data_IF_398000147155
#
_entry.id   IF_398000147155
#
_cell.length_a   1.000
_cell.length_b   1.000
_cell.length_c   1.000
_cell.angle_alpha   90.00
_cell.angle_beta   90.00
_cell.angle_gamma   90.00
#
_symmetry.space_group_name_H-M   'P 1'
#
loop_
_entity.id
_entity.type
_entity.pdbx_description
1 polymer ?
#
# COMPACT_ATOMS: atom_id res chain seq x y z
N UNK A 1 -2.66 64.53 -56.96
CA UNK A 1 -2.67 64.28 -55.66
C UNK A 1 -3.38 63.14 -55.26
N UNK A 2 -3.23 61.68 -55.03
CA UNK A 2 -3.68 60.67 -55.37
C UNK A 2 -3.56 59.81 -54.10
N UNK A 3 -4.38 59.59 -53.17
CA UNK A 3 -4.02 59.04 -51.91
C UNK A 3 -4.14 57.20 -52.48
N UNK A 4 -2.74 56.33 -51.78
CA UNK A 4 -3.00 55.07 -52.42
C UNK A 4 -3.38 54.54 -50.82
N UNK A 5 -4.48 53.98 -50.29
CA UNK A 5 -5.29 53.21 -49.70
C UNK A 5 -4.34 51.66 -49.74
N UNK A 6 -3.74 51.60 -48.52
CA UNK A 6 -3.16 49.92 -48.96
C UNK A 6 -4.24 48.91 -48.24
N UNK A 7 -4.72 48.01 -49.16
CA UNK A 7 -5.81 47.29 -47.99
C UNK A 7 -4.51 46.07 -47.54
N UNK A 8 -4.83 45.76 -46.36
CA UNK A 8 -3.91 44.60 -45.26
C UNK A 8 -5.64 43.38 -45.49
N UNK A 9 -4.39 42.62 -46.15
CA UNK A 9 -5.24 40.86 -46.18
C UNK A 9 -4.92 40.40 -44.75
N UNK A 10 -6.01 40.12 -44.26
CA UNK A 10 -5.91 39.12 -42.88
C UNK A 10 -5.46 37.97 -43.80
N UNK A 11 -4.95 36.73 -42.96
CA UNK A 11 -4.91 35.34 -43.36
C UNK A 11 -6.01 34.44 -42.89
N UNK A 12 -6.92 33.86 -43.44
CA UNK A 12 -7.71 33.46 -43.56
C UNK A 12 -7.65 32.33 -42.11
N UNK A 13 -8.18 32.20 -41.09
CA UNK A 13 -8.69 31.49 -40.16
C UNK A 13 -8.41 30.00 -40.66
N UNK A 14 -7.35 29.18 -40.10
CA UNK A 14 -6.94 27.90 -40.65
C UNK A 14 -8.09 26.82 -39.91
N UNK A 15 -8.65 25.86 -40.58
CA UNK A 15 -9.49 25.14 -39.94
C UNK A 15 -9.03 24.19 -38.73
N UNK A 16 -9.18 24.24 -38.34
CA UNK A 16 -9.38 23.39 -36.72
C UNK A 16 -9.32 21.79 -37.16
N UNK A 17 -8.16 21.29 -37.14
CA UNK A 17 -7.97 19.67 -37.36
C UNK A 17 -8.97 19.10 -36.17
N UNK A 18 -9.60 18.36 -36.34
CA UNK A 18 -10.38 17.64 -35.12
C UNK A 18 -9.20 17.42 -34.47
N UNK A 19 -9.51 17.01 -32.78
CA UNK A 19 -8.34 16.79 -31.62
C UNK A 19 -7.80 14.87 -32.64
N UNK A 20 -6.76 14.82 -32.24
CA UNK A 20 -6.52 13.55 -32.85
C UNK A 20 -6.92 12.51 -32.05
N UNK A 21 -7.63 11.07 -32.46
CA UNK A 21 -8.03 10.21 -31.26
C UNK A 21 -7.07 9.79 -30.24
N UNK A 22 -7.22 10.20 -29.26
CA UNK A 22 -6.16 9.54 -28.11
C UNK A 22 -6.02 8.24 -28.67
N UNK A 23 -4.79 7.95 -29.14
CA UNK A 23 -3.96 6.65 -28.72
C UNK A 23 -4.42 5.88 -27.49
N UNK A 24 -5.68 4.96 -27.82
CA UNK A 24 -5.90 3.94 -26.35
C UNK A 24 -4.70 3.30 -26.51
N UNK A 25 -4.39 3.31 -25.01
CA UNK A 25 -3.33 2.76 -24.63
C UNK A 25 -3.86 1.17 -23.75
N UNK A 26 -3.39 0.19 -24.65
CA UNK A 26 -3.25 -1.40 -24.50
C UNK A 26 -3.35 -1.50 -23.04
N UNK A 27 -4.62 -2.20 -22.02
CA UNK A 27 -4.23 -2.91 -20.63
C UNK A 27 -4.63 -1.89 -20.09
N UNK A 28 -5.11 -0.81 -19.95
CA UNK A 28 -5.10 0.93 -19.54
C UNK A 28 -6.27 1.60 -19.40
N UNK A 29 -7.02 2.03 -20.42
CA UNK A 29 -8.11 2.29 -21.05
C UNK A 29 -9.45 1.29 -21.55
N UNK A 30 -9.20 0.57 -21.55
CA UNK A 30 -10.22 -0.36 -21.55
C UNK A 30 -10.66 -0.82 -20.19
N UNK A 31 -9.75 -0.74 -19.10
CA UNK A 31 -10.46 -1.09 -17.81
C UNK A 31 -10.73 0.19 -16.90
N UNK A 32 -10.81 1.21 -17.61
CA UNK A 32 -11.33 2.83 -16.86
C UNK A 32 -12.40 3.38 -18.14
N UNK A 33 -12.84 2.23 -18.45
CA UNK A 33 -14.45 2.62 -19.28
C UNK A 33 -15.68 2.84 -18.33
N UNK A 34 -16.22 4.34 -18.90
CA UNK A 34 -16.89 4.49 -17.69
C UNK A 34 -18.11 4.26 -17.90
N UNK A 35 -18.62 3.83 -19.22
CA UNK A 35 -19.75 3.46 -19.00
C UNK A 35 -20.10 1.58 -18.73
N UNK A 36 -18.58 1.27 -18.93
CA UNK A 36 -18.71 -0.44 -18.26
C UNK A 36 -18.71 -0.03 -16.92
N UNK A 37 -18.29 0.89 -16.25
CA UNK A 37 -18.20 1.01 -14.69
C UNK A 37 -19.95 1.23 -14.50
N UNK A 38 -20.30 1.74 -15.42
CA UNK A 38 -22.02 2.31 -14.56
C UNK A 38 -22.86 1.14 -14.66
N UNK A 39 -22.50 0.33 -15.89
CA UNK A 39 -22.86 -1.18 -16.29
C UNK A 39 -22.57 -1.95 -15.31
N UNK A 40 -21.38 -2.03 -14.71
CA UNK A 40 -21.16 -2.99 -13.28
C UNK A 40 -21.85 -2.34 -12.63
N UNK A 41 -22.13 -1.01 -11.55
CA UNK A 41 -22.59 -0.64 -10.60
C UNK A 41 -23.73 -0.76 -10.69
N UNK A 42 -24.97 -0.70 -11.90
CA UNK A 42 -25.99 -0.97 -12.18
C UNK A 42 -26.66 -2.38 -11.82
N UNK A 43 -25.32 -3.30 -12.24
CA UNK A 43 -25.08 -4.99 -11.85
C UNK A 43 -25.31 -5.16 -10.19
N UNK A 44 -24.77 -4.02 -9.66
CA UNK A 44 -24.77 -4.64 -7.97
C UNK A 44 -25.65 -4.29 -7.11
N UNK A 45 -26.25 -2.86 -8.13
CA UNK A 45 -27.14 -2.54 -7.25
C UNK A 45 -28.87 -3.43 -7.15
N UNK A 46 -28.54 -4.04 -8.72
CA UNK A 46 -29.44 -4.88 -8.85
C UNK A 46 -29.84 -6.30 -8.13
N UNK A 47 -28.41 -6.74 -7.48
CA UNK A 47 -28.13 -7.92 -7.10
C UNK A 47 -27.78 -7.94 -5.35
N UNK A 48 -27.90 -6.51 -5.52
CA UNK A 48 -27.57 -6.36 -3.43
C UNK A 48 -28.80 -6.03 -2.93
N UNK A 49 -29.46 -7.14 -1.88
CA UNK A 49 -31.11 -7.01 -1.31
C UNK A 49 -30.74 -6.47 0.08
N UNK A 50 -29.38 -6.77 0.65
CA UNK A 50 -29.10 -6.60 2.31
C UNK A 50 -27.78 -5.70 2.22
N UNK A 51 -27.55 -5.18 3.83
CA UNK A 51 -26.24 -4.49 3.79
C UNK A 51 -25.41 -5.59 4.33
N UNK A 52 -23.93 -5.09 3.08
CA UNK A 52 -22.51 -5.77 3.12
C UNK A 52 -21.28 -4.71 3.25
N UNK A 53 -20.33 -5.73 4.17
CA UNK A 53 -19.21 -4.68 4.70
C UNK A 53 -18.27 -5.87 3.83
N UNK A 54 -17.39 -5.14 2.68
CA UNK A 54 -16.45 -5.68 1.86
C UNK A 54 -14.87 -4.74 2.21
N UNK A 55 -14.15 -5.71 2.62
CA UNK A 55 -12.86 -4.79 2.77
C UNK A 55 -11.94 -4.98 1.60
N UNK A 56 -11.00 -4.31 0.96
CA UNK A 56 -10.04 -4.24 0.33
C UNK A 56 -8.79 -4.60 1.48
N UNK A 57 -7.85 -5.44 1.18
CA UNK A 57 -6.45 -5.31 1.94
C UNK A 57 -5.30 -5.23 1.40
N UNK A 58 -5.17 -3.84 0.12
CA UNK A 58 -4.21 -3.34 -0.43
C UNK A 58 -4.44 -1.98 -0.86
N UNK A 59 -3.02 -0.63 -0.39
CA UNK A 59 -3.28 0.31 -0.60
C UNK A 59 -3.13 0.93 -1.95
N UNK A 60 -2.99 0.13 -2.71
CA UNK A 60 -3.45 0.59 -4.54
C UNK A 60 -4.53 -0.07 -4.86
N UNK A 61 -5.79 -0.41 -3.90
CA UNK A 61 -7.06 -0.81 -4.53
C UNK A 61 -7.86 0.71 -3.46
N UNK A 62 -7.42 0.64 -2.06
CA UNK A 62 -7.63 1.79 -1.16
C UNK A 62 -7.52 3.48 -2.13
N UNK A 63 -6.41 3.33 -2.87
CA UNK A 63 -6.36 4.42 -3.76
C UNK A 63 -7.46 4.88 -4.73
N UNK A 64 -7.24 3.90 -5.53
CA UNK A 64 -8.00 3.72 -6.73
C UNK A 64 -9.76 4.36 -6.57
N UNK A 65 -10.18 3.11 -5.56
CA UNK A 65 -11.89 3.45 -4.62
C UNK A 65 -11.92 4.73 -4.48
N UNK A 66 -11.23 5.44 -3.86
CA UNK A 66 -10.89 6.80 -3.40
C UNK A 66 -10.98 8.10 -4.23
N UNK A 67 -9.68 7.77 -5.21
CA UNK A 67 -9.50 8.43 -6.81
C UNK A 67 -10.86 8.36 -7.85
N UNK A 68 -11.28 7.48 -8.17
CA UNK A 68 -12.01 7.28 -8.86
C UNK A 68 -13.59 7.40 -8.62
N UNK A 69 -13.62 7.82 -7.10
CA UNK A 69 -15.38 7.35 -6.78
C UNK A 69 -15.92 5.90 -6.62
N UNK A 70 -15.39 4.98 -6.65
CA UNK A 70 -15.98 3.58 -6.53
C UNK A 70 -16.93 3.04 -5.76
N UNK A 71 -16.29 4.04 -4.61
CA UNK A 71 -17.58 3.83 -3.42
C UNK A 71 -19.01 4.64 -3.65
N UNK A 72 -19.08 5.82 -4.02
CA UNK A 72 -20.06 6.64 -4.77
C UNK A 72 -20.86 5.83 -5.83
N UNK A 73 -20.52 5.16 -6.93
CA UNK A 73 -20.88 4.11 -7.58
C UNK A 73 -21.90 2.95 -6.88
N UNK A 74 -21.84 2.31 -5.58
CA UNK A 74 -22.19 1.36 -4.68
C UNK A 74 -23.60 1.83 -4.73
N UNK A 75 -24.35 0.98 -4.10
CA UNK A 75 -25.86 1.11 -3.74
C UNK A 75 -25.65 1.46 -1.87
N UNK A 76 -26.05 1.98 -1.22
CA UNK A 76 -26.06 2.13 0.11
C UNK A 76 -25.90 1.13 0.98
N UNK A 77 -26.25 0.06 0.59
CA UNK A 77 -25.87 -1.69 1.43
C UNK A 77 -24.86 -2.10 1.22
N UNK A 78 -23.74 -1.15 0.38
CA UNK A 78 -22.57 -1.44 0.11
C UNK A 78 -21.50 -0.98 1.05
N UNK A 79 -20.77 -1.17 1.95
CA UNK A 79 -19.78 -0.27 2.70
C UNK A 79 -18.48 -1.06 2.63
N UNK A 80 -17.53 -0.40 1.65
CA UNK A 80 -16.27 -0.62 1.48
C UNK A 80 -15.63 0.15 2.94
N UNK A 81 -14.66 -1.35 3.48
CA UNK A 81 -13.75 -0.71 4.58
C UNK A 81 -12.00 -0.67 3.64
N UNK A 82 -11.11 0.15 4.63
CA UNK A 82 -9.53 0.08 4.21
C UNK A 82 -9.04 -0.82 4.71
N UNK A 83 -8.73 -1.94 4.73
CA UNK A 83 -7.78 -2.69 5.52
C UNK A 83 -6.50 -2.42 5.24
N UNK A 84 -5.59 -2.83 5.93
CA UNK A 84 -4.32 -2.89 6.15
C UNK A 84 -3.32 -3.26 5.33
N UNK A 85 -3.39 -2.76 4.60
CA UNK A 85 -2.95 -3.28 3.36
C UNK A 85 -1.94 -1.94 2.46
N UNK A 86 -1.54 -0.58 3.22
CA UNK A 86 -0.44 0.13 3.08
C UNK A 86 0.88 -0.59 3.76
N UNK A 87 2.21 -0.72 2.89
CA UNK A 87 3.03 -1.40 4.19
C UNK A 87 4.05 -0.11 5.18
N UNK A 88 3.38 0.99 4.29
CA UNK A 88 3.95 2.02 4.97
C UNK A 88 3.43 2.09 6.40
N UNK A 89 2.12 2.10 6.24
CA UNK A 89 0.85 2.31 6.95
C UNK A 89 1.02 1.66 7.99
N UNK A 90 1.12 0.28 8.44
CA UNK A 90 1.36 -0.80 9.12
C UNK A 90 2.49 -1.17 9.86
N UNK A 91 3.75 0.20 9.38
CA UNK A 91 5.63 -0.50 9.96
C UNK A 91 4.77 0.31 11.14
N UNK A 92 5.46 -0.57 12.36
CA UNK A 92 5.06 0.26 13.78
C UNK A 92 6.08 1.06 14.18
N UNK A 93 5.78 1.96 15.06
CA UNK A 93 6.51 2.91 15.44
C UNK A 93 8.03 3.18 15.59
N UNK A 94 8.25 1.34 16.62
CA UNK A 94 9.53 0.99 17.36
C UNK A 94 10.55 0.98 15.89
N UNK A 95 10.26 0.54 14.77
CA UNK A 95 10.73 0.45 13.51
C UNK A 95 11.07 1.23 12.77
N UNK A 96 10.47 2.72 13.16
CA UNK A 96 10.67 4.02 12.58
C UNK A 96 11.71 5.12 13.46
N UNK A 97 11.48 4.31 14.75
CA UNK A 97 12.46 4.53 15.87
C UNK A 97 13.64 3.96 15.65
N UNK A 98 13.74 2.83 15.60
CA UNK A 98 14.78 1.92 15.00
C UNK A 98 15.75 2.59 13.78
N UNK A 99 15.28 2.57 12.96
CA UNK A 99 15.75 3.51 11.36
C UNK A 99 16.04 4.75 11.74
N UNK A 100 16.05 5.88 12.46
CA UNK A 100 16.08 7.39 13.09
C UNK A 100 17.44 7.10 13.78
N UNK A 101 17.66 5.87 14.90
CA UNK A 101 18.48 5.45 15.37
C UNK A 101 20.05 4.86 14.42
N UNK A 102 20.18 4.08 13.69
CA UNK A 102 20.82 3.80 12.55
C UNK A 102 21.03 5.22 11.76
N UNK A 103 20.22 5.42 11.32
CA UNK A 103 20.50 6.66 10.40
C UNK A 103 21.29 8.14 10.82
N UNK A 104 20.83 8.18 12.44
CA UNK A 104 21.73 9.12 12.68
C UNK A 104 23.59 8.87 13.14
N UNK A 105 23.78 7.42 13.34
CA UNK A 105 25.27 7.01 13.29
C UNK A 105 25.72 7.79 12.41
N UNK A 106 27.33 8.05 12.39
CA UNK A 106 28.33 8.74 12.01
C UNK A 106 28.74 7.37 11.18
N UNK A 107 29.55 7.52 9.49
CA UNK A 107 29.71 6.72 8.95
C UNK A 107 28.51 5.55 8.37
N UNK A 108 27.69 6.24 8.53
CA UNK A 108 26.24 4.78 8.08
C UNK A 108 25.79 6.19 6.44
N UNK A 109 25.45 5.07 5.41
CA UNK A 109 24.76 6.08 4.76
C UNK A 109 23.22 4.66 4.89
N UNK A 110 22.19 5.54 5.33
CA UNK A 110 20.92 4.79 5.30
C UNK A 110 20.10 4.90 4.22
N UNK A 111 18.97 3.96 3.79
CA UNK A 111 18.55 3.93 2.68
C UNK A 111 16.79 3.50 2.58
N UNK A 112 16.08 4.21 2.21
CA UNK A 112 14.76 3.80 1.80
C UNK A 112 14.05 4.14 1.10
N UNK A 113 12.99 3.90 0.47
CA UNK A 113 12.10 4.09 -0.14
C UNK A 113 11.24 5.52 0.12
N UNK A 114 10.64 6.41 -0.63
CA UNK A 114 10.90 7.91 -0.45
C UNK A 114 9.63 8.46 0.85
N UNK A 115 8.32 7.65 0.60
CA UNK A 115 7.48 8.01 1.83
C UNK A 115 7.87 7.20 3.10
N UNK A 116 8.81 6.19 3.61
CA UNK A 116 9.33 5.98 4.84
C UNK A 116 9.99 7.36 5.40
N UNK A 117 10.46 8.07 4.76
CA UNK A 117 11.44 9.44 5.24
C UNK A 117 10.59 10.22 5.59
N UNK A 118 8.96 10.30 5.20
CA UNK A 118 8.35 11.24 6.26
C UNK A 118 7.59 10.47 7.36
N UNK A 119 7.79 9.01 7.46
CA UNK A 119 6.92 8.71 8.42
C UNK A 119 7.44 9.64 9.90
N UNK A 120 6.35 9.84 10.71
CA UNK A 120 7.29 10.00 12.09
C UNK A 120 7.52 9.26 12.80
N UNK A 121 8.33 9.52 13.53
CA UNK A 121 8.97 8.82 15.07
C UNK A 121 8.26 9.28 16.29
N UNK A 122 8.80 8.90 16.90
CA UNK A 122 8.33 8.95 18.43
C UNK A 122 8.56 10.94 19.01
N UNK A 123 10.19 11.22 17.98
CA UNK A 123 10.27 12.50 18.70
C UNK A 123 10.84 12.99 16.84
N UNK A 124 11.02 12.36 16.02
CA UNK A 124 11.21 13.12 14.67
C UNK A 124 11.28 12.07 13.21
N UNK A 125 11.31 12.12 12.71
CA UNK A 125 11.38 11.46 11.20
C UNK A 125 12.95 11.50 9.99
N UNK A 126 13.02 11.09 9.38
CA UNK A 126 14.14 10.89 8.78
C UNK A 126 14.85 11.57 7.41
N UNK A 127 13.66 12.75 7.21
CA UNK A 127 14.02 13.64 6.85
C UNK A 127 14.71 14.72 7.67
N UNK A 128 14.19 14.95 8.89
CA UNK A 128 15.06 15.85 10.00
C UNK A 128 16.66 15.69 9.86
N UNK A 129 16.36 14.51 10.37
CA UNK A 129 18.18 13.30 10.78
C UNK A 129 19.20 13.81 9.17
N UNK A 130 18.64 13.80 8.00
CA UNK A 130 19.43 14.07 7.33
C UNK A 130 19.57 15.51 7.10
N UNK A 131 18.53 16.54 7.33
CA UNK A 131 18.92 17.75 7.76
C UNK A 131 19.72 17.98 8.55
N UNK A 132 19.57 17.55 9.34
CA UNK A 132 20.83 17.14 10.90
C UNK A 132 22.33 16.78 9.98
N UNK A 133 22.78 16.56 9.34
CA UNK A 133 23.66 15.44 8.04
C UNK A 133 24.04 14.30 8.61
N UNK A 134 22.54 13.71 8.88
CA UNK A 134 22.37 12.10 8.17
C UNK A 134 22.60 11.83 6.80
N UNK A 135 23.56 10.80 6.59
CA UNK A 135 23.56 10.13 5.29
C UNK A 135 22.38 9.68 4.83
N UNK A 136 21.57 10.35 4.93
CA UNK A 136 20.19 9.42 4.36
C UNK A 136 19.55 9.91 3.32
N UNK A 137 19.55 8.68 2.11
CA UNK A 137 19.39 8.40 1.00
C UNK A 137 18.15 7.96 -0.11
N UNK A 138 17.32 8.32 -0.54
CA UNK A 138 15.83 7.55 -1.01
C UNK A 138 16.68 6.55 -2.34
N UNK A 139 16.16 5.92 -2.39
CA UNK A 139 16.28 4.76 -3.52
C UNK A 139 15.05 4.25 -4.06
N UNK A 140 15.31 3.50 -5.15
CA UNK A 140 14.13 3.25 -5.93
C UNK A 140 14.00 1.66 -6.12
N UNK A 141 15.04 1.00 -5.93
CA UNK A 141 15.17 0.01 -5.56
C UNK A 141 16.14 -0.81 -4.35
N UNK A 142 16.15 -1.97 -3.70
CA UNK A 142 16.90 -2.58 -2.88
C UNK A 142 18.31 -3.03 -3.18
N UNK A 143 18.28 -3.02 -4.81
CA UNK A 143 19.44 -2.99 -5.17
C UNK A 143 20.50 -1.91 -5.58
N UNK A 144 19.83 -0.71 -5.27
CA UNK A 144 20.62 0.30 -5.21
C UNK A 144 21.77 0.41 -4.08
N UNK A 145 20.72 -0.20 -2.91
CA UNK A 145 21.49 0.12 -1.83
C UNK A 145 23.08 -1.21 -1.80
N UNK A 146 22.74 -2.24 -2.24
CA UNK A 146 23.88 -2.78 -2.62
C UNK A 146 25.31 -2.33 -3.71
N UNK A 147 24.68 -1.17 -5.04
CA UNK A 147 25.49 -0.80 -5.26
C UNK A 147 25.74 0.50 -4.71
N UNK A 148 25.21 1.07 -3.45
CA UNK A 148 25.94 2.55 -2.55
C UNK A 148 27.31 1.43 -1.80
N UNK A 149 26.72 0.07 -1.58
CA UNK A 149 27.96 -0.77 -0.01
C UNK A 149 28.83 -0.83 -1.09
N UNK A 150 28.65 -1.68 -2.50
CA UNK A 150 29.86 -1.50 -3.37
C UNK A 150 31.11 -0.24 -3.48
N UNK A 151 29.99 1.02 -3.77
CA UNK A 151 30.85 2.30 -3.93
C UNK A 151 31.15 2.83 -2.79
N UNK A 152 31.07 2.25 -1.39
CA UNK A 152 31.40 2.93 -0.37
C UNK A 152 32.04 2.04 0.57
N UNK A 153 33.01 1.35 0.40
CA UNK A 153 33.54 0.47 1.19
C UNK A 153 34.18 0.52 2.84
N UNK A 154 34.29 1.85 2.63
CA UNK A 154 34.52 2.68 4.50
C UNK A 154 33.17 3.13 5.03
N UNK A 155 32.53 2.83 4.80
CA UNK A 155 30.79 3.31 5.15
C UNK A 155 30.14 1.98 5.33
N UNK A 156 29.19 1.78 6.47
CA UNK A 156 28.07 1.10 6.29
C UNK A 156 27.08 1.65 6.02
N UNK A 157 26.32 0.43 4.94
CA UNK A 157 25.18 0.69 4.01
C UNK A 157 23.85 0.07 4.55
N UNK A 158 22.88 0.68 5.20
CA UNK A 158 21.47 -0.03 5.73
C UNK A 158 20.60 0.21 4.77
N UNK A 159 19.54 -0.77 4.45
CA UNK A 159 18.45 -0.83 3.64
C UNK A 159 17.27 -1.12 4.26
N UNK A 160 17.11 0.28 4.57
CA UNK A 160 15.06 0.00 5.24
C UNK A 160 14.29 -0.92 4.34
N UNK A 161 14.13 -2.14 4.85
CA UNK A 161 13.15 -2.79 3.65
C UNK A 161 11.81 -2.85 4.20
N UNK A 162 10.94 -2.14 4.01
CA UNK A 162 9.36 -2.07 3.93
C UNK A 162 8.96 -2.72 2.67
N UNK A 163 7.47 -3.38 3.26
CA UNK A 163 6.82 -4.30 2.00
C UNK A 163 6.13 -5.13 2.61
N UNK A 164 5.74 -5.43 1.74
CA UNK A 164 4.51 -7.53 1.69
C UNK A 164 5.07 -7.82 0.97
N UNK A 165 4.83 -9.07 0.57
CA UNK A 165 4.75 -10.02 -0.76
C UNK A 165 5.60 -9.29 -2.07
N UNK A 166 4.88 -8.91 -2.27
CA UNK A 166 5.06 -8.33 -3.08
C UNK A 166 6.46 -7.94 -3.35
N UNK A 167 7.29 -7.22 -2.50
CA UNK A 167 8.22 -6.13 -2.83
C UNK A 167 9.56 -7.59 -2.20
N UNK A 168 8.80 -8.41 -1.24
CA UNK A 168 10.00 -9.85 -1.12
C UNK A 168 11.09 -9.98 -1.54
N UNK A 169 10.41 -10.56 -2.57
CA UNK A 169 11.54 -10.92 -3.82
C UNK A 169 12.65 -10.34 -4.08
N UNK A 170 12.48 -8.75 -4.67
CA UNK A 170 13.39 -7.25 -5.03
C UNK A 170 14.06 -7.27 -3.75
N UNK A 171 13.74 -7.49 -2.41
CA UNK A 171 14.51 -7.41 -1.07
C UNK A 171 15.41 -9.08 -0.81
N UNK A 172 14.88 -9.72 -0.90
CA UNK A 172 15.92 -10.77 -1.06
C UNK A 172 16.93 -11.27 -2.01
N UNK A 173 16.53 -10.89 -3.62
CA UNK A 173 17.52 -10.45 -4.58
C UNK A 173 19.09 -9.60 -3.66
N UNK A 174 18.68 -8.21 -3.23
CA UNK A 174 19.44 -7.43 -2.69
C UNK A 174 20.40 -8.48 -1.52
N UNK A 175 20.07 -8.94 -0.59
CA UNK A 175 20.71 -10.02 0.44
C UNK A 175 21.40 -10.81 -0.34
N UNK A 176 20.97 -11.55 -1.10
CA UNK A 176 21.41 -12.62 -2.27
C UNK A 176 23.06 -12.08 -2.72
N UNK A 177 22.36 -11.31 -3.78
CA UNK A 177 23.71 -10.44 -4.31
C UNK A 177 24.60 -10.22 -3.43
N UNK A 178 24.39 -9.54 -2.20
CA UNK A 178 25.53 -8.83 -1.25
C UNK A 178 26.32 -9.91 -1.08
N UNK A 179 25.81 -11.01 -0.49
CA UNK A 179 26.21 -12.74 0.16
C UNK A 179 26.84 -12.96 -0.93
N UNK A 180 26.59 -13.06 -2.31
CA UNK A 180 27.57 -13.64 -3.40
C UNK A 180 28.66 -12.42 -3.36
N UNK A 181 28.36 -11.20 -3.40
CA UNK A 181 29.00 -10.67 -4.00
C UNK A 181 30.17 -10.15 -2.64
N UNK A 182 29.92 -10.98 -1.70
CA UNK A 182 31.00 -11.01 -0.01
C UNK A 182 31.29 -9.69 0.84
N UNK A 183 29.87 -8.50 0.53
CA UNK A 183 29.72 -7.64 0.90
C UNK A 183 29.73 -7.94 2.67
N UNK A 184 30.61 -7.07 3.61
CA UNK A 184 30.35 -7.05 4.73
C UNK A 184 29.74 -5.25 5.38
N UNK A 185 29.77 -4.85 4.75
CA UNK A 185 29.27 -3.47 5.07
C UNK A 185 27.64 -3.37 4.49
N UNK A 186 26.84 -3.71 3.90
CA UNK A 186 25.50 -3.84 4.00
C UNK A 186 25.00 -5.31 4.58
N UNK A 187 24.15 -4.47 5.20
CA UNK A 187 22.85 -4.67 6.39
C UNK A 187 21.20 -3.83 5.77
N UNK A 188 20.25 -4.76 6.48
CA UNK A 188 19.42 -4.69 6.08
C UNK A 188 18.16 -4.29 7.60
N UNK A 189 17.46 -3.33 7.69
CA UNK A 189 16.66 -3.23 8.97
C UNK A 189 15.22 -3.47 7.86
N UNK A 190 14.48 -4.88 8.56
CA UNK A 190 13.40 -5.50 7.75
C UNK A 190 11.84 -4.89 8.44
N UNK A 191 11.17 -4.61 8.04
CA UNK A 191 9.71 -4.54 8.36
C UNK A 191 8.92 -5.48 7.24
N UNK A 192 9.18 -6.14 6.77
CA UNK A 192 8.72 -7.11 5.60
C UNK A 192 7.33 -8.15 6.32
N UNK A 193 5.79 -7.94 6.14
CA UNK A 193 4.83 -8.55 6.34
C UNK A 193 4.29 -9.12 5.72
N UNK A 194 3.02 -9.99 6.04
CA UNK A 194 2.57 -11.17 5.14
C UNK A 194 0.92 -10.54 5.00
N UNK A 195 0.00 -10.61 4.22
CA UNK A 195 -1.30 -10.72 4.05
C UNK A 195 -1.95 -11.51 4.59
N UNK A 196 -2.03 -12.77 4.35
CA UNK A 196 -3.07 -13.75 4.86
C UNK A 196 -2.73 -14.24 6.01
N UNK A 197 -1.73 -13.93 7.31
CA UNK A 197 -1.97 -13.35 8.91
C UNK A 197 -2.68 -12.38 9.49
N UNK A 198 -2.60 -11.23 8.41
CA UNK A 198 -3.29 -10.05 8.75
C UNK A 198 -4.62 -10.19 8.84
N UNK A 199 -5.45 -10.94 7.41
CA UNK A 199 -6.45 -11.37 7.56
C UNK A 199 -7.39 -12.34 8.46
N UNK A 200 -6.45 -13.38 9.08
CA UNK A 200 -6.88 -14.34 10.18
C UNK A 200 -7.03 -13.42 11.37
N UNK A 201 -5.95 -12.47 11.89
CA UNK A 201 -5.82 -11.74 13.15
C UNK A 201 -7.22 -10.50 13.08
N UNK A 202 -7.80 -10.13 11.60
CA UNK A 202 -8.86 -9.21 11.34
C UNK A 202 -9.94 -9.78 11.82
N UNK A 203 -10.15 -11.43 11.25
CA UNK A 203 -11.51 -12.09 11.07
C UNK A 203 -11.68 -12.52 13.04
N UNK A 204 -10.25 -12.99 13.63
CA UNK A 204 -10.57 -13.24 15.18
C UNK A 204 -10.96 -12.37 15.93
N UNK A 205 -11.08 -11.17 15.42
CA UNK A 205 -11.27 -10.22 16.03
C UNK A 205 -12.64 -9.86 16.48
N UNK A 206 -13.53 -9.87 17.94
CA UNK A 206 -14.78 -9.98 18.56
C UNK A 206 -15.58 -8.43 17.55
N UNK A 207 -14.90 -6.99 17.18
CA UNK A 207 -15.44 -6.09 16.42
C UNK A 207 -15.16 -6.22 15.13
N UNK A 208 -15.17 -7.64 14.45
CA UNK A 208 -14.61 -7.66 13.17
C UNK A 208 -16.09 -7.46 12.15
N UNK A 209 -16.79 -6.57 11.60
CA UNK A 209 -17.59 -6.24 10.67
C UNK A 209 -17.33 -6.51 9.27
N UNK A 210 -16.30 -7.05 8.95
CA UNK A 210 -16.04 -7.75 7.39
C UNK A 210 -16.81 -8.86 6.96
N UNK A 211 -17.30 -9.06 5.49
CA UNK A 211 -18.05 -10.05 5.55
C UNK A 211 -17.27 -11.22 4.18
N UNK A 212 -16.64 -9.81 3.37
CA UNK A 212 -15.72 -10.22 2.06
C UNK A 212 -14.63 -9.50 1.75
N UNK A 213 -13.83 -9.77 1.26
CA UNK A 213 -12.47 -9.45 1.13
C UNK A 213 -12.19 -9.04 -0.35
N UNK A 214 -11.55 -8.09 -0.32
CA UNK A 214 -10.67 -7.82 -2.17
C UNK A 214 -9.75 -8.09 -2.10
N UNK A 215 -8.76 -9.46 -2.28
CA UNK A 215 -7.73 -9.48 -2.25
C UNK A 215 -6.98 -8.94 -3.36
N UNK A 216 -5.48 -8.59 -2.75
CA UNK A 216 -4.23 -7.76 -3.28
C UNK A 216 -3.48 -8.69 -4.50
N UNK A 217 -4.09 -8.63 -5.92
CA UNK A 217 -3.65 -8.85 -6.72
C UNK A 217 -2.30 -9.00 -7.01
N UNK A 218 -1.15 -8.20 -6.51
CA UNK A 218 -0.06 -7.75 -7.15
C UNK A 218 1.04 -8.78 -5.80
N UNK A 219 -0.02 -8.91 -5.22
CA UNK A 219 0.46 -9.54 -3.67
C UNK A 219 0.73 -11.50 -4.06
N UNK A 220 -0.93 -11.55 -4.91
CA UNK A 220 -0.67 -12.81 -5.22
C UNK A 220 -0.65 -13.21 -6.60
N UNK A 221 0.14 -12.18 -7.01
CA UNK A 221 0.66 -12.12 -8.61
C UNK A 221 2.25 -13.01 -8.21
N UNK A 222 2.85 -12.69 -6.60
CA UNK A 222 3.80 -13.50 -6.21
C UNK A 222 4.06 -14.48 -5.43
N UNK A 223 3.01 -14.83 -4.47
CA UNK A 223 2.10 -16.02 -3.16
C UNK A 223 1.40 -16.87 -4.36
N UNK A 224 0.83 -16.40 -5.29
CA UNK A 224 -0.27 -16.70 -5.93
C UNK A 224 -1.59 -17.05 -5.03
N UNK A 225 -2.78 -17.80 -4.23
CA UNK A 225 -3.72 -17.73 -3.56
C UNK A 225 -4.05 -18.81 -2.71
N UNK A 226 -3.23 -19.72 -2.76
CA UNK A 226 -3.44 -21.46 -2.22
C UNK A 226 -3.65 -20.99 -0.63
N UNK A 227 -3.18 -19.92 -0.14
CA UNK A 227 -3.32 -19.84 1.31
C UNK A 227 -4.64 -19.19 1.67
N UNK A 228 -5.29 -18.66 0.74
CA UNK A 228 -6.71 -17.96 0.97
C UNK A 228 -7.98 -19.24 1.28
N UNK A 229 -8.04 -20.32 0.77
CA UNK A 229 -9.18 -21.41 0.56
C UNK A 229 -9.12 -21.76 1.99
N UNK A 230 -8.52 -21.91 2.79
CA UNK A 230 -8.59 -22.09 4.43
C UNK A 230 -9.30 -20.94 5.05
N UNK A 231 -8.94 -19.67 5.42
CA UNK A 231 -9.43 -18.33 5.77
C UNK A 231 -10.95 -18.61 5.19
N UNK A 232 -11.21 -18.78 3.87
CA UNK A 232 -12.34 -18.44 3.25
C UNK A 232 -13.43 -19.76 3.90
N UNK A 233 -13.18 -20.71 4.26
CA UNK A 233 -13.94 -21.97 4.49
C UNK A 233 -14.40 -21.48 6.09
N UNK A 234 -13.04 -21.12 6.88
CA UNK A 234 -12.36 -21.11 8.35
C UNK A 234 -13.64 -20.17 9.06
N UNK A 235 -13.88 -18.99 8.16
CA UNK A 235 -14.60 -17.77 8.38
C UNK A 235 -15.85 -17.57 7.73
N UNK A 236 -15.90 -18.49 7.00
CA UNK A 236 -17.16 -18.42 5.87
C UNK A 236 -17.29 -16.83 4.98
N UNK A 237 -16.04 -16.49 4.81
CA UNK A 237 -16.29 -15.29 3.99
C UNK A 237 -15.97 -15.76 2.31
N UNK A 238 -16.10 -14.56 1.51
CA UNK A 238 -15.72 -14.63 0.20
C UNK A 238 -14.45 -13.58 0.03
N UNK A 239 -13.38 -14.71 -0.69
CA UNK A 239 -12.47 -13.54 -0.88
C UNK A 239 -12.32 -13.78 -2.46
N UNK A 240 -11.57 -12.54 -2.98
CA UNK A 240 -11.60 -12.05 -4.57
C UNK A 240 -10.52 -11.71 -4.62
N UNK A 241 -9.82 -11.84 -5.19
CA UNK A 241 -8.55 -11.51 -6.03
C UNK A 241 -8.52 -10.71 -6.88
N UNK A 242 -8.28 -9.24 -6.95
CA UNK A 242 -8.45 -7.85 -7.91
C UNK A 242 -7.40 -7.38 -8.50
N UNK A 243 -7.74 -6.36 -9.71
CA UNK A 243 -6.78 -5.62 -9.96
C UNK A 243 -7.02 -4.51 -9.17
N UNK A 244 -6.38 -3.27 -10.18
CA UNK A 244 -6.07 -1.61 -9.38
C UNK A 244 -7.17 -1.08 -10.16
N UNK A 245 -7.59 -1.42 -11.75
CA UNK A 245 -8.38 -0.44 -11.69
C UNK A 245 -9.64 -0.32 -11.75
N UNK A 246 -10.43 0.64 -12.24
CA UNK A 246 -11.92 1.10 -11.50
C UNK A 246 -12.40 -0.43 -11.96
N UNK A 247 -12.71 -0.89 -13.40
CA UNK A 247 -13.81 -1.95 -13.46
C UNK A 247 -13.35 -3.42 -13.21
N UNK A 248 -11.45 -3.18 -12.48
CA UNK A 248 -10.83 -4.89 -11.76
C UNK A 248 -11.95 -4.85 -10.17
N UNK A 249 -11.89 -3.54 -9.92
CA UNK A 249 -12.41 -3.54 -8.50
C UNK A 249 -14.34 -3.50 -8.40
N UNK A 250 -14.44 -2.49 -9.42
CA UNK A 250 -16.10 -2.88 -9.27
C UNK A 250 -16.64 -4.49 -9.63
N UNK A 251 -15.99 -5.08 -10.86
CA UNK A 251 -15.83 -6.70 -11.11
C UNK A 251 -15.77 -7.57 -9.98
N UNK A 252 -14.99 -7.19 -9.17
CA UNK A 252 -14.23 -7.89 -7.18
C UNK A 252 -15.51 -7.69 -6.50
N UNK A 253 -16.00 -6.74 -6.78
CA UNK A 253 -17.05 -6.15 -5.74
C UNK A 253 -18.53 -6.78 -6.00
N UNK A 254 -18.66 -6.91 -7.72
CA UNK A 254 -19.75 -7.70 -7.80
C UNK A 254 -19.57 -9.20 -7.93
N UNK A 255 -18.57 -10.10 -7.72
CA UNK A 255 -18.10 -10.77 -7.43
C UNK A 255 -18.17 -11.42 -5.58
N UNK A 256 -17.71 -10.55 -5.33
CA UNK A 256 -18.26 -10.61 -3.76
C UNK A 256 -19.92 -10.51 -3.85
N UNK A 257 -20.38 -9.69 -3.96
CA UNK A 257 -21.68 -9.54 -3.87
C UNK A 257 -22.83 -10.71 -4.02
N UNK A 258 -22.34 -11.47 -5.26
CA UNK A 258 -22.96 -12.31 -5.53
C UNK A 258 -22.75 -13.69 -4.66
N UNK A 259 -21.37 -13.62 -4.33
CA UNK A 259 -21.08 -14.86 -3.14
C UNK A 259 -22.28 -14.53 -2.04
N UNK A 260 -21.96 -13.45 -1.34
CA UNK A 260 -22.77 -13.45 -0.16
C UNK A 260 -24.02 -13.52 -0.16
N UNK A 261 -24.74 -13.27 -1.11
CA UNK A 261 -26.33 -13.03 -1.83
C UNK A 261 -26.16 -14.51 -1.80
N UNK A 262 -25.48 -15.36 -2.66
CA UNK A 262 -26.01 -16.81 -2.46
C UNK A 262 -25.71 -17.73 -1.13
N UNK A 263 -24.91 -17.06 -0.40
CA UNK A 263 -24.25 -17.50 0.95
C UNK A 263 -23.00 -18.44 0.64
N UNK A 264 -22.56 -18.43 -0.64
CA UNK A 264 -20.78 -19.26 -1.17
C UNK A 264 -19.79 -18.62 -0.22
N UNK A 265 -18.90 -19.03 0.29
CA UNK A 265 -17.80 -17.99 0.63
C UNK A 265 -16.17 -19.33 0.04
N UNK A 266 -16.13 -18.83 -1.55
CA UNK A 266 -15.22 -19.21 -1.79
C UNK A 266 -14.10 -18.18 -1.99
N UNK A 267 -12.86 -18.49 -2.83
CA UNK A 267 -11.77 -17.88 -3.29
C UNK A 267 -12.00 -18.04 -4.96
N UNK A 268 -12.45 -16.45 -5.27
CA UNK A 268 -12.19 -16.00 -7.01
C UNK A 268 -11.35 -15.34 -7.58
N UNK A 269 -10.68 -15.67 -8.79
CA UNK A 269 -9.85 -14.89 -9.07
C UNK A 269 -10.13 -14.09 -10.16
N UNK A 270 -10.84 -12.49 -10.45
CA UNK A 270 -10.83 -11.36 -11.40
C UNK A 270 -9.85 -11.65 -12.10
N UNK A 271 -8.23 -11.28 -11.27
CA UNK A 271 -6.97 -10.69 -11.98
C UNK A 271 -6.69 -12.00 -12.93
N UNK A 272 -7.35 -12.75 -13.33
CA UNK A 272 -6.45 -14.22 -14.00
C UNK A 272 -5.30 -13.41 -14.74
N UNK A 273 -5.51 -12.32 -15.77
CA UNK A 273 -4.76 -11.85 -16.59
C UNK A 273 -3.52 -12.08 -16.17
N UNK A 274 -3.00 -11.35 -14.64
CA UNK A 274 -1.68 -11.44 -13.90
C UNK A 274 -1.43 -12.62 -13.08
N UNK A 275 -2.71 -12.99 -12.41
CA UNK A 275 -2.72 -14.13 -11.10
C UNK A 275 -2.78 -15.56 -11.35
N UNK A 276 -1.93 -16.13 -11.15
CA UNK A 276 -2.08 -17.70 -10.99
C UNK A 276 -2.10 -18.49 -10.20
N UNK A 277 -2.74 -19.46 -9.60
CA UNK A 277 -2.57 -19.92 -8.42
C UNK A 277 -1.83 -20.41 -7.72
N UNK A 278 -0.62 -20.71 -8.44
CA UNK A 278 0.83 -21.20 -7.73
C UNK A 278 1.73 -19.58 -7.31
N UNK A 279 1.21 -19.02 -8.13
CA UNK A 279 1.91 -17.67 -7.86
C UNK A 279 3.58 -17.42 -8.89
N UNK A 280 4.38 -16.61 -8.63
CA UNK A 280 5.60 -16.77 -9.08
C UNK A 280 6.65 -17.64 -8.13
N UNK A 281 6.47 -19.22 -8.52
CA UNK A 281 7.50 -19.79 -7.74
C UNK A 281 9.17 -19.62 -7.68
N UNK A 282 9.80 -19.11 -8.79
CA UNK A 282 11.32 -18.34 -9.02
C UNK A 282 11.26 -17.70 -7.71
N UNK A 283 10.19 -16.65 -8.03
CA UNK A 283 10.27 -15.21 -6.80
C UNK A 283 10.06 -16.30 -5.10
N UNK A 284 9.03 -17.26 -4.92
CA UNK A 284 8.84 -17.75 -3.65
C UNK A 284 10.19 -18.27 -3.30
N UNK A 285 10.79 -19.58 -4.16
CA UNK A 285 12.16 -19.64 -3.79
C UNK A 285 13.32 -19.28 -3.30
N UNK A 286 13.26 -17.62 -3.86
CA UNK A 286 14.40 -17.15 -3.43
C UNK A 286 14.18 -16.21 -2.00
N UNK A 287 12.44 -16.03 -1.55
CA UNK A 287 12.33 -15.40 -1.01
C UNK A 287 12.24 -16.56 0.54
N UNK A 288 11.93 -17.68 0.11
CA UNK A 288 12.35 -18.65 1.31
C UNK A 288 13.69 -19.06 1.35
N UNK A 289 14.10 -18.67 0.64
CA UNK A 289 16.30 -19.32 1.14
C UNK A 289 16.87 -17.98 1.49
N UNK A 290 16.27 -17.01 1.61
CA UNK A 290 16.77 -15.63 2.43
C UNK A 290 16.17 -15.23 3.56
N UNK A 291 14.65 -15.52 3.46
CA UNK A 291 13.75 -15.29 4.84
C UNK A 291 13.20 -16.71 5.35
N UNK A 292 12.96 -16.17 6.80
CA UNK A 292 11.62 -16.95 7.33
C UNK A 292 10.66 -16.17 8.26
N UNK A 293 9.75 -16.90 8.17
CA UNK A 293 8.88 -16.48 8.97
C UNK A 293 8.62 -16.38 10.44
N UNK A 294 8.38 -15.37 10.75
CA UNK A 294 8.35 -14.92 12.15
C UNK A 294 7.15 -14.21 12.92
N UNK A 295 6.37 -13.99 13.90
CA UNK A 295 5.70 -12.98 14.12
C UNK A 295 6.40 -11.55 13.82
N UNK A 296 5.59 -10.55 13.99
CA UNK A 296 5.13 -9.30 13.73
C UNK A 296 4.52 -8.16 14.11
N UNK A 297 4.89 -7.49 15.05
CA UNK A 297 4.26 -6.35 15.16
C UNK A 297 3.45 -5.38 14.20
N UNK A 298 2.32 -5.15 13.98
CA UNK A 298 1.69 -4.23 12.88
C UNK A 298 1.28 -3.37 13.81
N UNK A 299 1.19 -1.77 13.17
CA UNK A 299 1.04 -0.77 13.51
C UNK A 299 -0.91 -1.01 14.09
N UNK A 300 -1.01 -0.40 15.11
CA UNK A 300 -2.40 0.10 14.92
C UNK A 300 -3.24 -1.84 15.44
N UNK A 301 -2.91 -2.67 15.10
CA UNK A 301 -3.46 -4.24 15.77
C UNK A 301 -2.30 -4.81 16.22
N UNK A 302 -1.36 -4.45 16.52
CA UNK A 302 -0.41 -5.15 17.77
C UNK A 302 0.36 -6.44 16.99
N UNK A 303 0.61 -7.26 17.70
CA UNK A 303 2.03 -8.46 17.55
C UNK A 303 1.10 -9.34 16.98
N UNK A 304 1.01 -10.20 15.68
CA UNK A 304 0.71 -11.40 14.71
C UNK A 304 1.32 -12.35 14.23
N UNK A 305 1.70 -13.69 15.12
CA UNK A 305 1.94 -14.49 14.92
C UNK A 305 2.30 -14.61 13.25
N UNK A 306 3.68 -15.54 13.04
CA UNK A 306 3.91 -15.44 11.96
C UNK A 306 3.56 -15.21 10.42
N UNK A 307 3.39 -13.62 11.00
CA UNK A 307 3.12 -12.23 9.98
C UNK A 307 4.02 -11.43 9.01
N UNK A 308 5.29 -12.37 9.46
CA UNK A 308 6.27 -11.07 8.84
C UNK A 308 7.92 -11.68 8.61
N UNK A 309 8.38 -11.36 8.27
CA UNK A 309 9.61 -11.85 7.17
C UNK A 309 10.82 -11.65 8.29
N UNK A 310 11.47 -12.47 9.04
CA UNK A 310 12.85 -11.99 9.13
C UNK A 310 14.06 -12.75 8.32
N UNK A 311 15.68 -12.31 8.75
CA UNK A 311 16.30 -12.95 7.74
C UNK A 311 16.80 -14.33 8.12
N UNK A 312 16.62 -15.62 7.45
CA UNK A 312 17.20 -17.09 7.59
C UNK A 312 18.91 -16.79 8.25
N UNK A 313 19.16 -17.91 8.98
CA UNK A 313 20.35 -18.47 9.66
C UNK A 313 21.25 -17.99 9.05
N UNK A 314 21.00 -18.46 7.36
CA UNK A 314 22.16 -18.28 6.35
C UNK A 314 23.04 -17.14 6.11
N UNK A 315 21.95 -15.96 6.32
CA UNK A 315 22.17 -14.62 5.96
C UNK A 315 21.73 -13.61 7.29
N UNK A 316 22.01 -14.28 8.65
CA UNK A 316 21.94 -13.51 9.57
C UNK A 316 22.72 -12.24 9.59
N UNK A 317 24.14 -12.45 9.07
CA UNK A 317 25.01 -11.54 9.17
C UNK A 317 24.88 -10.20 8.35
N UNK A 318 23.67 -10.06 8.07
CA UNK A 318 22.56 -8.84 6.88
C UNK A 318 21.96 -7.81 7.84
N UNK A 319 21.82 -8.43 9.53
CA UNK A 319 20.28 -8.42 9.95
C UNK A 319 21.40 -6.44 10.40
N UNK A 320 20.70 -5.57 10.57
CA UNK A 320 20.99 -4.59 10.84
C UNK A 320 20.76 -4.24 12.69
N UNK A 321 19.26 -5.12 12.85
CA UNK A 321 19.16 -4.97 14.25
C UNK A 321 20.37 -5.42 14.81
N UNK A 322 20.90 -6.51 15.13
CA UNK A 322 22.03 -7.46 15.39
C UNK A 322 23.26 -6.24 15.22
N UNK A 323 23.59 -6.18 14.26
CA UNK A 323 24.55 -5.09 13.98
C UNK A 323 24.90 -4.22 14.26
N UNK A 324 23.74 -3.28 14.62
CA UNK A 324 23.64 -2.50 15.79
C UNK A 324 23.64 -2.62 16.99
N UNK A 325 23.42 -3.24 17.16
CA UNK A 325 22.80 -3.91 18.82
C UNK A 325 21.48 -2.88 18.99
N UNK A 326 20.51 -2.96 18.38
CA UNK A 326 19.61 -2.26 18.67
C UNK A 326 18.53 -3.04 19.71
N UNK A 327 18.37 -1.87 20.79
CA UNK A 327 16.94 -2.88 21.84
C UNK A 327 15.70 -2.97 21.39
N UNK A 328 15.27 -3.55 22.48
CA UNK A 328 13.85 -3.24 22.10
C UNK A 328 13.55 -2.30 22.87
N UNK A 329 12.78 -1.42 21.48
CA UNK A 329 11.80 0.13 21.92
C UNK A 329 10.29 -0.58 22.03
N UNK A 330 9.89 0.03 23.11
CA UNK A 330 8.46 -0.07 23.58
C UNK A 330 7.58 1.52 23.18
N UNK A 331 7.05 1.40 22.55
CA UNK A 331 6.80 2.82 22.29
C UNK A 331 5.16 2.43 21.89
N UNK A 332 4.71 3.51 22.36
CA UNK A 332 3.14 3.71 21.93
C UNK A 332 2.57 4.85 20.27
N UNK A 333 1.61 4.36 20.23
CA UNK A 333 1.34 5.09 18.94
C UNK A 333 0.67 6.87 19.35
N UNK A 334 1.06 7.26 19.42
CA UNK A 334 0.33 8.99 19.13
C UNK A 334 -1.38 9.13 19.90
N UNK A 335 -1.58 9.44 20.99
CA UNK A 335 -3.17 9.42 21.25
C UNK A 335 -3.80 9.60 20.24
N UNK A 336 -3.33 11.02 19.77
CA UNK A 336 -4.21 11.61 18.70
C UNK A 336 -4.51 11.06 17.30
N UNK A 337 -3.73 9.83 17.19
CA UNK A 337 -4.10 9.51 15.68
C UNK A 337 -4.32 7.96 15.80
N UNK A 338 -5.77 8.15 15.18
CA UNK A 338 -6.80 6.98 14.76
C UNK A 338 -6.52 6.01 14.47
N UNK A 339 -5.22 5.47 13.36
CA UNK A 339 -5.49 5.27 12.23
C UNK A 339 -5.08 3.65 12.56
N UNK A 340 -5.00 3.19 13.68
CA UNK A 340 -5.33 1.66 13.70
C UNK A 340 -6.34 1.52 13.74
N UNK A 341 -7.94 2.42 14.20
CA UNK A 341 -9.07 2.45 14.05
C UNK A 341 -9.49 2.34 12.44
N UNK A 342 -8.83 3.00 11.98
CA UNK A 342 -9.24 3.07 10.29
C UNK A 342 -8.72 1.49 9.82
N UNK A 343 -7.80 1.21 10.02
CA UNK A 343 -7.09 -0.37 9.66
C UNK A 343 -7.27 -1.29 9.84
N UNK A 344 -8.30 -1.27 10.91
CA UNK A 344 -9.24 -2.43 11.46
C UNK A 344 -10.88 -2.29 10.93
N UNK A 345 -10.81 -1.20 10.44
CA UNK A 345 -12.52 -0.82 9.48
C UNK A 345 -13.25 -0.54 10.67
N UNK A 346 -12.75 0.13 11.75
CA UNK A 346 -13.68 0.27 12.50
C UNK A 346 -14.23 1.97 12.61
N UNK A 347 -13.18 3.08 12.07
CA UNK A 347 -13.86 4.17 11.58
C UNK A 347 -13.49 4.38 10.25
N UNK A 348 -13.95 5.44 9.49
CA UNK A 348 -13.37 5.88 8.14
C UNK A 348 -12.14 7.73 8.73
N UNK A 349 -11.68 7.22 7.74
CA UNK A 349 -10.83 8.69 7.95
C UNK A 349 -10.89 10.15 8.57
N UNK A 350 -12.20 10.52 7.60
CA UNK A 350 -12.57 11.78 8.03
C UNK A 350 -13.57 11.64 9.44
N UNK A 351 -13.95 10.20 10.03
CA UNK A 351 -14.33 10.29 11.35
C UNK A 351 -13.48 10.45 12.19
N UNK A 352 -11.79 10.40 12.42
CA UNK A 352 -10.93 10.76 12.90
C UNK A 352 -10.89 12.31 13.41
N UNK A 353 -10.64 12.97 14.59
CA UNK A 353 -11.14 13.88 14.95
C UNK A 353 -9.99 14.95 14.66
N UNK A 354 -8.51 14.25 14.43
CA UNK A 354 -7.26 15.45 13.89
C UNK A 354 -7.24 15.43 12.43
N UNK A 355 -8.16 14.59 11.96
CA UNK A 355 -8.05 14.79 10.52
C UNK A 355 -8.31 16.10 9.47
N UNK A 356 -7.70 16.31 8.88
CA UNK A 356 -7.35 17.60 7.83
C UNK A 356 -7.04 18.91 8.63
N UNK A 357 -7.44 18.68 10.05
CA UNK A 357 -7.49 19.65 11.04
C UNK A 357 -5.42 19.54 11.33
N UNK A 358 -5.61 18.96 12.89
CA UNK A 358 -4.07 18.59 12.97
C UNK A 358 -2.84 17.66 11.85
N UNK A 359 -3.82 16.78 11.33
CA UNK A 359 -3.26 15.67 11.02
C UNK A 359 -3.28 15.82 9.54
N UNK A 360 -2.68 16.35 8.75
CA UNK A 360 -2.29 16.71 7.14
C UNK A 360 -0.86 16.04 6.18
N UNK A 361 -0.90 15.79 4.95
CA UNK A 361 0.11 14.87 4.71
C UNK A 361 0.84 16.09 4.52
N UNK A 362 1.17 17.60 5.54
CA UNK A 362 2.17 18.23 5.80
C UNK A 362 3.08 18.17 6.96
N UNK A 363 1.66 17.86 7.85
CA UNK A 363 1.82 17.48 9.41
C UNK A 363 1.64 16.52 9.98
N UNK A 364 1.77 15.43 9.15
CA UNK A 364 1.01 13.56 9.61
C UNK A 364 1.17 13.60 10.73
N UNK A 365 0.33 13.40 11.74
CA UNK A 365 -0.37 12.43 12.44
C UNK A 365 0.87 10.82 12.78
N UNK A 366 0.39 10.24 11.55
CA UNK A 366 0.75 9.05 11.66
C UNK A 366 0.60 8.62 10.47
N UNK A 367 1.60 7.06 10.13
CA UNK A 367 1.92 6.70 8.56
C UNK A 367 1.08 6.57 7.58
N UNK A 368 -0.54 6.55 7.79
CA UNK A 368 -1.84 6.83 7.13
C UNK A 368 -1.97 7.44 6.28
N UNK A 369 -1.28 8.69 6.99
CA UNK A 369 -1.13 10.25 6.31
C UNK A 369 -0.12 10.86 5.24
N UNK A 370 1.13 9.55 5.07
CA UNK A 370 2.04 10.02 4.32
C UNK A 370 2.46 9.20 3.36
N UNK A 371 1.50 7.79 3.46
CA UNK A 371 1.73 7.32 1.96
C UNK A 371 0.30 7.44 1.10
N UNK A 372 0.50 8.02 -0.14
CA UNK A 372 -0.82 7.76 -1.13
C UNK A 372 -1.60 6.63 -1.14
N UNK A 373 -0.90 5.46 -0.58
CA UNK A 373 -1.81 4.22 -0.80
C UNK A 373 -2.17 4.54 0.89
N UNK A 374 -2.11 4.93 1.82
CA UNK A 374 -3.08 5.17 3.09
C UNK A 374 -4.17 5.97 2.44
N UNK A 375 -5.21 5.51 3.97
CA UNK A 375 -6.48 5.13 3.51
C UNK A 375 -6.69 7.12 3.97
N UNK A 376 -5.81 7.61 4.96
CA UNK A 376 -6.25 9.09 5.55
C UNK A 376 -5.52 10.02 3.95
N UNK A 377 -4.68 9.35 3.92
CA UNK A 377 -4.03 10.38 2.49
C UNK A 377 -4.75 10.81 1.65
N UNK A 378 -5.05 9.38 1.19
CA UNK A 378 -6.41 9.31 0.03
C UNK A 378 -7.64 10.16 -0.13
N UNK A 379 -8.26 9.82 1.43
CA UNK A 379 -9.62 10.61 1.76
C UNK A 379 -8.57 12.04 1.38
N UNK A 380 -7.83 12.38 2.30
CA UNK A 380 -7.93 13.98 2.42
C UNK A 380 -6.92 14.70 1.01
N UNK A 381 -6.48 13.90 -0.28
CA UNK A 381 -6.56 14.30 -1.27
C UNK A 381 -7.66 14.22 -2.26
N UNK A 382 -8.33 13.74 -2.55
CA UNK A 382 -10.01 12.83 -2.94
C UNK A 382 -10.92 13.23 -2.27
N UNK A 383 -11.17 13.56 -1.41
CA UNK A 383 -12.62 13.86 -0.45
C UNK A 383 -12.92 14.64 0.40
N UNK A 384 -11.78 15.85 0.24
CA UNK A 384 -11.78 17.56 1.01
C UNK A 384 -13.12 18.07 1.05
N UNK A 385 -13.30 18.33 -0.36
CA UNK A 385 -14.33 18.86 -0.18
C UNK A 385 -15.62 18.61 0.51
N UNK A 386 -16.19 17.24 0.20
CA UNK A 386 -17.46 16.49 0.96
C UNK A 386 -17.49 17.05 2.22
N UNK A 387 -16.14 16.78 2.93
CA UNK A 387 -16.20 17.01 4.29
C UNK A 387 -16.69 18.26 4.69
N UNK A 388 -15.91 19.29 4.01
CA UNK A 388 -16.05 20.92 4.37
C UNK A 388 -17.95 21.61 4.66
N UNK A 389 -18.29 21.04 3.41
CA UNK A 389 -19.89 20.95 3.32
C UNK A 389 -20.91 20.02 4.06
N UNK A 390 -20.06 19.06 4.68
CA UNK A 390 -21.09 18.68 5.66
C UNK A 390 -20.81 19.59 7.39
N UNK A 391 -19.54 19.83 7.31
CA UNK A 391 -19.03 20.45 8.85
C UNK A 391 -19.85 21.83 8.60
N UNK A 392 -20.03 22.72 7.79
CA UNK A 392 -21.18 23.88 7.71
C UNK A 392 -22.52 23.57 7.56
N UNK A 393 -22.82 22.59 7.28
CA UNK A 393 -24.32 22.29 7.25
C UNK A 393 -24.73 21.75 8.98
N UNK A 394 -23.92 21.99 10.02
CA UNK A 394 -24.39 21.38 11.10
C UNK A 394 -24.43 22.95 12.10
#
# INVERSE_FOLDING_TARGET
MRQRVVSLLFPSVGTFHPLAEKAQMKYLDEYRDGELAQQLAREIHRVTTRPWNIMEVCGGQTHAIVKFGIDELLPNQITLIHGPGCPVCVTPLEMIDKALEIAARPGVIFTSFGDMLRVPGSTTDLLSVKARSGDVRIVYSPLDAVKLAEQNPAKEVVFFGVGFETTAPATAMAVFQAAQKGLKNFSMLISHVLVPPAIEALMSSPNCRVQAFLAAGHVCAIMGYEEYPPLAVKYRVPIVVTGFEPLDILQGILMCVQQLESGRAEVENQYARAVRKQGNQPAQKLVREVFRVVPRKWRGIGEIPASGLGLSAAYAAFDAEKRFGLGNHHVDEPADCLSGLVLQGQIKPHECPAFGGKCTPEHPLGATMVSSEGACAAYYRYRRHSVTETALAR
#
